data_IF_461433589790
#
_entry.id   IF_461433589790
#
_cell.length_a   1.000
_cell.length_b   1.000
_cell.length_c   1.000
_cell.angle_alpha   90.00
_cell.angle_beta   90.00
_cell.angle_gamma   90.00
#
_symmetry.space_group_name_H-M   'P 1'
#
loop_
_entity.id
_entity.type
_entity.pdbx_description
1 polymer ?
#
# COMPACT_ATOMS: atom_id res chain seq x y z
N UNK A 1 -9.59 -20.59 -5.41
CA UNK A 1 -8.26 -19.33 -5.53
C UNK A 1 -8.92 -17.91 -4.52
N UNK A 2 -8.00 -18.08 -3.47
CA UNK A 2 -8.40 -16.98 -2.59
C UNK A 2 -6.93 -15.92 -2.83
N UNK A 3 -6.54 -15.29 -2.96
CA UNK A 3 -5.73 -14.06 -2.96
C UNK A 3 -6.16 -12.53 -1.90
N UNK A 4 -4.76 -12.67 -0.52
CA UNK A 4 -5.17 -11.62 -0.52
C UNK A 4 -4.09 -10.04 -1.00
N UNK A 5 -4.41 -9.07 -1.42
CA UNK A 5 -3.77 -7.96 -1.60
C UNK A 5 -3.38 -7.12 -0.09
N UNK A 6 -2.23 -6.96 0.24
CA UNK A 6 -2.11 -5.80 1.02
C UNK A 6 -0.85 -4.70 0.54
N UNK A 7 -0.92 -3.73 1.29
CA UNK A 7 -1.02 -2.38 0.65
C UNK A 7 -0.52 -1.00 1.32
N UNK A 8 0.27 -0.10 1.15
CA UNK A 8 0.32 1.16 2.16
C UNK A 8 0.48 0.36 3.52
N UNK A 9 1.78 0.22 4.03
CA UNK A 9 2.32 -0.15 4.91
C UNK A 9 2.73 0.64 5.46
N UNK A 10 3.71 1.53 4.36
CA UNK A 10 4.25 2.72 5.65
C UNK A 10 4.82 2.95 6.48
N UNK A 11 5.64 1.97 6.84
CA UNK A 11 6.74 1.76 8.17
C UNK A 11 5.98 1.00 9.00
N UNK A 12 4.66 1.06 9.04
CA UNK A 12 3.67 0.92 10.56
C UNK A 12 3.79 -0.79 10.83
N UNK A 13 5.17 -1.14 11.77
CA UNK A 13 4.92 -2.50 12.14
C UNK A 13 3.91 -3.08 12.77
N UNK A 14 3.36 -2.87 13.51
CA UNK A 14 2.28 -3.13 14.50
C UNK A 14 1.11 -3.47 13.53
N UNK A 15 0.74 -2.83 12.59
CA UNK A 15 -0.42 -2.75 11.66
C UNK A 15 -0.04 -4.32 10.65
N UNK A 16 1.36 -4.21 10.18
CA UNK A 16 1.99 -4.79 8.80
C UNK A 16 1.42 -6.94 10.17
N UNK A 17 2.28 -6.98 11.30
CA UNK A 17 2.24 -7.71 11.94
C UNK A 17 0.87 -7.94 12.37
N UNK A 18 -0.23 -7.52 13.01
CA UNK A 18 -1.82 -7.82 12.90
C UNK A 18 -2.23 -8.54 11.50
N UNK A 19 -1.62 -7.93 11.01
CA UNK A 19 -2.25 -8.54 9.27
C UNK A 19 -1.94 -9.87 9.01
N UNK A 20 -0.28 -9.72 9.36
CA UNK A 20 0.11 -11.35 9.05
C UNK A 20 -0.97 -12.36 10.11
N UNK A 21 -0.44 -11.77 10.97
CA UNK A 21 -1.81 -12.97 12.32
C UNK A 21 -3.34 -13.03 11.58
N UNK A 22 -3.58 -12.01 11.09
CA UNK A 22 -4.54 -12.16 10.27
C UNK A 22 -4.85 -13.40 9.03
N UNK A 23 -3.81 -13.22 8.29
CA UNK A 23 -3.52 -14.15 7.40
C UNK A 23 -3.60 -15.32 7.61
N UNK A 24 -3.35 -15.63 8.87
CA UNK A 24 -2.84 -17.42 9.18
C UNK A 24 -4.23 -17.67 9.77
N UNK A 25 -5.35 -17.06 9.71
CA UNK A 25 -6.87 -17.33 9.88
C UNK A 25 -7.48 -17.18 8.45
N UNK A 26 -7.01 -16.03 7.81
CA UNK A 26 -7.74 -16.31 6.59
C UNK A 26 -7.06 -17.27 5.33
N UNK A 27 -6.15 -17.95 5.72
CA UNK A 27 -5.51 -18.84 4.27
C UNK A 27 -5.58 -18.31 3.15
N UNK A 28 -4.76 -17.26 2.54
CA UNK A 28 -5.05 -17.42 1.33
C UNK A 28 -3.93 -18.11 0.44
N UNK A 29 -4.46 -18.46 -0.76
CA UNK A 29 -3.72 -18.90 -1.39
C UNK A 29 -2.39 -19.00 -2.20
N UNK A 30 -2.58 -17.21 -2.06
CA UNK A 30 -1.43 -16.32 -2.48
C UNK A 30 -1.71 -14.49 -1.54
N UNK A 31 -0.36 -13.97 -1.43
CA UNK A 31 -0.51 -12.74 -1.00
C UNK A 31 0.35 -11.85 -1.34
N UNK A 32 -0.15 -11.03 -2.54
CA UNK A 32 0.29 -9.86 -3.31
C UNK A 32 0.59 -8.83 -2.69
N UNK A 33 1.74 -7.99 -2.46
CA UNK A 33 2.21 -6.66 -1.74
C UNK A 33 2.11 -5.57 -3.14
N UNK A 34 0.94 -4.16 -2.71
CA UNK A 34 0.72 -3.30 -3.56
C UNK A 34 2.09 -2.26 -3.83
N UNK A 35 2.85 -2.48 -3.02
CA UNK A 35 3.91 -1.32 -2.52
C UNK A 35 3.60 -0.40 -1.50
N UNK A 36 4.28 0.82 -1.90
CA UNK A 36 4.31 1.21 -0.24
C UNK A 36 4.50 0.75 1.22
N UNK A 37 5.75 -0.04 1.43
CA UNK A 37 6.35 -0.58 2.15
C UNK A 37 6.79 0.56 3.31
N UNK A 38 7.17 0.88 3.52
CA UNK A 38 8.43 1.56 4.60
C UNK A 38 8.12 2.88 4.73
N UNK A 39 7.87 3.98 4.21
CA UNK A 39 7.71 5.21 4.11
C UNK A 39 7.17 5.97 5.04
N UNK A 40 7.10 6.70 6.14
CA UNK A 40 6.09 7.71 6.40
C UNK A 40 6.10 7.08 7.96
N UNK A 41 7.10 5.38 8.25
CA UNK A 41 6.23 5.15 9.68
C UNK A 41 7.79 5.41 10.23
N UNK A 42 7.79 4.41 11.65
CA UNK A 42 8.87 4.15 12.62
C UNK A 42 9.61 3.10 12.35
N UNK A 43 9.80 2.29 11.53
CA UNK A 43 9.91 0.92 11.28
C UNK A 43 10.19 0.23 10.01
N UNK A 44 10.34 1.55 8.90
CA UNK A 44 10.51 1.04 7.83
C UNK A 44 11.62 -0.14 7.17
N UNK A 45 12.92 -0.20 7.83
CA UNK A 45 13.86 -1.50 7.53
C UNK A 45 13.29 -2.60 7.95
N UNK A 46 12.34 -2.88 9.26
CA UNK A 46 11.79 -3.95 9.74
C UNK A 46 10.43 -4.44 8.67
N UNK A 47 9.46 -3.53 8.06
CA UNK A 47 8.63 -3.48 7.39
C UNK A 47 9.00 -4.49 6.00
N UNK A 48 10.11 -3.75 5.16
CA UNK A 48 10.77 -3.77 3.96
C UNK A 48 11.49 -5.56 4.73
N UNK A 49 12.47 -6.25 5.89
CA UNK A 49 13.02 -7.00 5.75
C UNK A 49 11.73 -8.09 5.77
N UNK A 50 10.30 -7.28 6.33
CA UNK A 50 9.12 -8.60 6.51
C UNK A 50 8.55 -9.03 5.41
N UNK A 51 8.30 -8.09 4.67
CA UNK A 51 7.57 -7.97 3.04
C UNK A 51 8.70 -9.42 2.54
N UNK A 52 9.84 -8.53 2.12
CA UNK A 52 10.61 -9.58 1.88
C UNK A 52 10.87 -10.82 2.39
N UNK A 53 11.06 -11.25 3.66
CA UNK A 53 11.23 -12.68 4.26
C UNK A 53 9.95 -13.58 4.26
N UNK A 54 8.18 -12.78 3.66
CA UNK A 54 7.31 -13.72 3.30
C UNK A 54 7.40 -14.35 1.95
N UNK A 55 8.58 -13.45 1.47
CA UNK A 55 8.47 -13.93 -0.11
C UNK A 55 6.69 -13.61 -0.87
N UNK A 56 6.11 -12.55 -0.50
CA UNK A 56 5.12 -12.16 -1.49
C UNK A 56 5.62 -11.52 -3.01
N UNK A 57 4.75 -11.62 -3.62
CA UNK A 57 4.73 -11.56 -5.04
C UNK A 57 4.55 -9.66 -4.83
N UNK A 58 5.31 -8.55 -4.87
CA UNK A 58 5.47 -7.10 -4.38
C UNK A 58 5.29 -6.44 -5.89
N UNK A 59 4.80 -5.42 -5.80
CA UNK A 59 5.41 -4.29 -6.39
C UNK A 59 5.39 -2.98 -6.00
N UNK A 60 6.02 -2.01 -6.83
CA UNK A 60 6.23 -0.74 -6.19
C UNK A 60 5.25 0.30 -6.29
N UNK A 61 5.40 1.02 -4.87
CA UNK A 61 4.86 2.36 -4.89
C UNK A 61 5.31 3.40 -5.36
N UNK A 62 4.40 4.48 -5.00
CA UNK A 62 5.64 5.75 -5.19
C UNK A 62 6.23 6.36 -4.04
N UNK A 63 6.10 5.94 -2.97
CA UNK A 63 6.55 6.18 -1.65
C UNK A 63 8.08 5.09 -1.83
N UNK A 64 8.25 3.99 -2.11
CA UNK A 64 8.80 3.04 -2.72
C UNK A 64 10.29 3.69 -3.27
N UNK A 65 9.87 4.31 -3.97
CA UNK A 65 10.98 5.27 -4.99
C UNK A 65 11.99 6.27 -4.45
N UNK A 66 10.33 6.72 -3.51
CA UNK A 66 10.88 8.42 -3.15
C UNK A 66 11.85 8.32 -1.35
N UNK A 67 11.44 7.02 -0.73
CA UNK A 67 12.04 6.72 0.34
C UNK A 67 13.70 6.94 -0.30
N UNK A 68 13.73 6.04 -1.11
CA UNK A 68 15.87 5.73 -1.87
C UNK A 68 16.26 7.31 -1.99
N UNK A 69 15.26 8.63 -1.49
CA UNK A 69 16.03 9.58 -1.56
C UNK A 69 15.64 10.35 -3.50
N UNK A 70 15.01 9.84 -3.86
CA UNK A 70 14.07 10.13 -5.34
C UNK A 70 13.73 10.85 -5.34
N UNK A 71 13.41 11.97 -5.05
CA UNK A 71 11.27 12.77 -5.12
C UNK A 71 11.28 12.94 -6.63
N UNK A 72 11.12 12.04 -7.50
CA UNK A 72 10.30 12.21 -8.61
C UNK A 72 8.97 12.71 -8.17
N UNK A 73 8.42 13.38 -9.37
CA UNK A 73 7.43 14.22 -10.08
C UNK A 73 6.70 14.96 -8.13
N UNK A 74 7.56 15.65 -7.83
CA UNK A 74 7.46 16.71 -6.50
C UNK A 74 8.11 18.28 -7.51
N UNK A 75 7.23 18.88 -7.18
CA UNK A 75 6.93 20.41 -7.87
C UNK A 75 7.97 21.48 -7.81
N UNK A 76 8.10 21.40 -6.16
CA UNK A 76 8.27 22.20 -5.78
C UNK A 76 9.99 21.60 -4.80
N UNK A 77 10.83 22.74 -4.47
CA UNK A 77 11.70 22.11 -3.80
C UNK A 77 11.96 22.18 -2.16
N UNK A 78 10.50 22.81 -2.06
CA UNK A 78 10.04 22.73 -0.59
C UNK A 78 10.13 21.65 -0.27
N UNK A 79 9.33 20.71 -1.11
CA UNK A 79 8.59 18.94 -1.15
C UNK A 79 9.38 17.92 -1.40
N UNK A 80 10.23 18.37 -2.31
CA UNK A 80 11.67 17.84 -2.62
C UNK A 80 12.49 17.74 -1.26
N UNK A 81 13.05 19.02 -0.67
CA UNK A 81 13.59 19.36 0.49
C UNK A 81 12.85 18.13 1.95
N UNK A 82 11.47 18.43 1.99
CA UNK A 82 11.03 17.54 3.09
C UNK A 82 11.18 16.21 2.89
N UNK A 83 10.45 15.98 1.47
CA UNK A 83 10.71 14.31 1.09
C UNK A 83 12.65 13.52 1.37
N UNK A 84 13.42 14.28 1.19
CA UNK A 84 14.65 13.73 1.12
C UNK A 84 15.05 13.70 2.99
N UNK A 85 14.98 14.69 3.63
CA UNK A 85 15.03 14.45 5.20
C UNK A 85 14.00 13.52 5.42
N UNK A 86 12.65 13.23 4.80
CA UNK A 86 12.16 11.82 5.45
C UNK A 86 13.22 11.03 5.00
N UNK A 87 13.18 10.69 4.05
CA UNK A 87 13.76 9.43 3.18
C UNK A 87 15.17 9.09 4.27
N UNK A 88 16.16 10.37 4.32
CA UNK A 88 17.22 10.49 5.27
C UNK A 88 17.13 9.37 6.83
N UNK A 89 15.51 10.29 7.08
CA UNK A 89 15.55 9.71 8.58
C UNK A 89 15.31 8.70 8.99
N UNK A 90 14.34 7.71 7.58
CA UNK A 90 14.40 6.03 7.50
C UNK A 90 15.63 5.74 7.53
N UNK A 91 16.91 6.23 7.34
CA UNK A 91 18.05 5.12 7.07
C UNK A 91 18.32 3.82 6.64
N UNK A 92 17.26 3.83 5.85
CA UNK A 92 17.59 2.11 4.49
C UNK A 92 18.98 1.75 3.96
N UNK A 93 18.79 0.93 4.60
CA UNK A 93 20.37 0.06 3.71
C UNK A 93 20.14 0.09 2.12
N UNK A 94 21.39 0.21 1.86
CA UNK A 94 21.38 0.40 -0.20
C UNK A 94 21.03 -1.01 -0.52
N UNK A 95 21.08 -2.44 0.05
CA UNK A 95 20.11 -3.08 -0.16
C UNK A 95 18.74 -3.14 -0.43
N UNK A 96 18.03 -2.40 0.32
CA UNK A 96 16.80 -1.95 0.71
C UNK A 96 16.37 -1.39 -0.37
N UNK A 97 16.97 -0.21 -0.53
CA UNK A 97 16.68 0.85 -1.80
C UNK A 97 16.85 -0.13 -2.94
N UNK A 98 17.94 -0.43 -3.28
CA UNK A 98 17.98 -0.92 -4.69
C UNK A 98 16.83 -2.28 -4.85
N UNK A 99 16.33 -2.85 -3.38
CA UNK A 99 15.47 -3.70 -3.99
C UNK A 99 13.79 -3.33 -4.59
N UNK A 100 14.11 -2.24 -3.67
CA UNK A 100 12.46 -1.57 -3.64
C UNK A 100 12.32 -1.01 -5.55
N UNK A 101 13.95 -0.21 -5.62
CA UNK A 101 13.95 0.34 -6.96
C UNK A 101 13.91 -0.92 -8.13
N UNK A 102 13.50 -1.74 -7.77
CA UNK A 102 13.66 -2.93 -8.95
C UNK A 102 12.50 -3.36 -9.20
N UNK A 103 11.55 -3.75 -7.52
CA UNK A 103 9.78 -3.70 -7.59
C UNK A 103 9.31 -3.33 -9.05
N UNK A 104 8.61 -4.94 -9.62
CA UNK A 104 7.88 -3.88 -11.10
C UNK A 104 6.84 -3.05 -10.67
N UNK A 105 6.40 -2.30 -11.55
CA UNK A 105 5.34 -1.38 -11.70
C UNK A 105 3.85 -1.90 -11.33
N UNK A 106 3.37 -3.04 -11.48
CA UNK A 106 2.25 -4.16 -11.30
C UNK A 106 2.35 -5.69 -11.82
N UNK A 107 1.67 -6.27 -11.86
CA UNK A 107 1.78 -8.14 -11.40
C UNK A 107 -0.19 -8.10 -12.21
N UNK A 108 0.02 -9.14 -13.02
CA UNK A 108 -0.84 -9.69 -13.50
C UNK A 108 -0.92 -11.22 -13.26
N UNK A 109 -2.20 -11.28 -12.42
CA UNK A 109 -2.01 -12.96 -12.14
C UNK A 109 -3.16 -13.91 -12.47
N UNK A 110 -3.60 -14.83 -11.84
CA UNK A 110 -4.61 -15.93 -11.99
C UNK A 110 -6.25 -15.35 -12.01
N UNK A 111 -7.08 -15.80 -12.87
CA UNK A 111 -8.00 -14.62 -12.44
C UNK A 111 -8.79 -13.98 -13.33
N UNK A 112 -7.58 -13.31 -14.50
CA UNK A 112 -7.45 -11.92 -14.74
C UNK A 112 -7.48 -10.49 -14.08
N UNK A 113 -6.51 -10.71 -12.82
CA UNK A 113 -6.84 -10.00 -12.29
C UNK A 113 -4.86 -9.14 -12.08
N UNK A 114 -4.50 -7.82 -11.94
CA UNK A 114 -4.33 -6.63 -12.13
C UNK A 114 -3.87 -6.26 -11.16
N UNK A 115 -2.40 -6.34 -10.43
CA UNK A 115 -2.36 -5.31 -9.37
C UNK A 115 -1.19 -4.51 -9.81
N UNK A 116 -1.58 -2.67 -9.67
CA UNK A 116 -0.90 -1.88 -9.79
C UNK A 116 -1.13 -1.26 -8.41
N UNK A 117 0.16 -0.13 -8.19
CA UNK A 117 0.04 1.19 -7.13
C UNK A 117 -1.07 2.21 -7.09
N UNK A 118 -0.68 3.12 -8.22
CA UNK A 118 -1.71 4.08 -8.56
C UNK A 118 -2.46 3.74 -9.71
N UNK A 119 -1.85 4.19 -10.89
CA UNK A 119 -2.66 3.84 -12.52
C UNK A 119 -1.22 3.01 -13.03
N UNK A 120 -2.17 2.08 -14.31
CA UNK A 120 -1.19 0.94 -14.85
C UNK A 120 -0.01 1.67 -15.53
N UNK A 121 0.16 2.79 -15.56
CA UNK A 121 1.15 3.39 -16.55
C UNK A 121 2.33 3.98 -14.88
N UNK A 122 1.24 4.79 -14.05
CA UNK A 122 1.72 5.34 -13.27
C UNK A 122 2.00 5.21 -11.17
N UNK A 123 2.79 4.26 -10.32
CA UNK A 123 2.79 4.50 -9.09
C UNK A 123 2.23 5.88 -8.76
N UNK A 124 2.24 7.17 -9.34
CA UNK A 124 2.31 8.78 -8.68
C UNK A 124 0.93 9.34 -8.96
N UNK A 125 0.19 8.66 -9.43
CA UNK A 125 -1.51 8.85 -10.05
C UNK A 125 -2.22 7.71 -9.75
N UNK A 126 -3.37 8.04 -9.15
CA UNK A 126 -4.54 7.62 -8.67
C UNK A 126 -5.88 8.33 -8.81
N UNK A 127 -7.08 7.90 -9.19
CA UNK A 127 -8.26 8.60 -8.63
C UNK A 127 -8.60 8.44 -7.15
N UNK A 128 -8.98 9.66 -6.75
CA UNK A 128 -9.84 9.24 -5.28
C UNK A 128 -11.49 8.12 -5.97
N UNK A 129 -11.98 7.55 -3.96
CA UNK A 129 -12.89 6.94 -4.61
C UNK A 129 -14.25 7.60 -5.26
N UNK A 130 -14.33 9.10 -4.89
CA UNK A 130 -15.40 10.05 -5.13
C UNK A 130 -15.25 10.45 -6.62
N UNK A 131 -14.14 10.17 -7.63
CA UNK A 131 -13.53 10.80 -8.42
C UNK A 131 -14.53 10.73 -9.62
N UNK A 132 -14.88 11.45 -10.15
CA UNK A 132 -15.85 11.10 -11.59
C UNK A 132 -15.59 9.81 -12.24
N UNK A 133 -16.71 9.33 -13.49
CA UNK A 133 -16.26 7.61 -13.76
C UNK A 133 -15.05 8.04 -14.88
N UNK A 134 -14.75 9.11 -14.98
CA UNK A 134 -13.83 9.67 -16.56
C UNK A 134 -12.26 9.71 -15.69
N UNK A 135 -12.45 9.41 -14.43
CA UNK A 135 -10.87 9.50 -13.95
C UNK A 135 -10.68 7.78 -13.91
N UNK A 136 -11.45 6.98 -14.16
CA UNK A 136 -11.24 5.73 -13.89
C UNK A 136 -11.33 4.55 -15.06
N UNK A 137 -11.17 5.88 -16.16
CA UNK A 137 -11.06 4.69 -17.70
C UNK A 137 -9.75 4.47 -18.32
N UNK A 138 -8.58 4.79 -17.27
CA UNK A 138 -7.08 4.19 -17.19
C UNK A 138 -7.43 2.74 -17.03
N UNK A 139 -8.42 2.03 -16.21
CA UNK A 139 -8.22 0.97 -15.49
C UNK A 139 -8.93 0.15 -16.60
N UNK A 140 -9.95 0.67 -17.73
CA UNK A 140 -10.79 -0.02 -18.14
C UNK A 140 -9.97 -0.99 -19.37
N UNK A 141 -10.52 -2.78 -19.92
CA UNK A 141 -9.49 -3.17 -20.91
C UNK A 141 -8.09 -3.37 -20.11
N UNK A 142 -7.84 -3.38 -19.10
CA UNK A 142 -6.92 -3.51 -18.18
C UNK A 142 -6.53 -5.34 -17.69
N UNK A 143 -7.73 -5.48 -17.26
CA UNK A 143 -7.96 -7.22 -16.24
C UNK A 143 -9.50 -7.11 -16.00
N UNK A 144 -9.98 -8.03 -15.88
CA UNK A 144 -11.17 -8.47 -15.48
C UNK A 144 -11.26 -7.59 -14.08
N UNK A 145 -9.95 -7.88 -13.34
CA UNK A 145 -10.19 -6.88 -11.70
C UNK A 145 -8.93 -6.26 -11.70
N UNK A 146 -9.46 -4.93 -11.43
CA UNK A 146 -7.56 -3.67 -11.28
C UNK A 146 -7.86 -3.76 -9.97
N UNK A 147 -7.13 -3.74 -9.01
CA UNK A 147 -6.51 -3.47 -8.34
C UNK A 147 -5.70 -2.54 -7.39
N UNK A 148 -5.71 -1.34 -6.93
CA UNK A 148 -4.86 -0.63 -6.49
C UNK A 148 -4.66 -0.26 -5.17
N UNK A 149 -3.71 0.85 -4.67
CA UNK A 149 -3.40 1.26 -3.31
C UNK A 149 -3.37 2.88 -3.66
N UNK A 150 -2.23 3.31 -2.94
CA UNK A 150 -2.08 4.61 -3.11
C UNK A 150 -3.20 5.83 -2.12
N UNK A 151 -4.58 5.90 -2.33
CA UNK A 151 -5.15 6.34 -2.15
C UNK A 151 -5.77 6.27 -0.51
N UNK A 152 -5.33 4.96 0.28
CA UNK A 152 -5.83 4.30 1.04
C UNK A 152 -7.31 4.26 1.61
N UNK A 153 -8.25 4.37 0.62
CA UNK A 153 -9.77 4.42 1.09
C UNK A 153 -10.17 3.07 0.47
N UNK A 154 -10.57 2.00 1.00
CA UNK A 154 -11.28 0.66 0.37
C UNK A 154 -12.41 0.91 -0.47
N UNK A 155 -12.52 0.44 -1.52
CA UNK A 155 -13.59 0.81 -2.40
C UNK A 155 -13.83 -0.32 -3.00
N UNK A 156 -14.94 -0.66 -3.92
CA UNK A 156 -15.13 -1.68 -5.09
C UNK A 156 -16.11 -0.88 -6.15
N UNK A 157 -15.90 -1.06 -7.26
CA UNK A 157 -16.57 -0.26 -8.08
C UNK A 157 -16.47 -1.18 -9.75
N UNK A 158 -17.80 -1.07 -10.35
CA UNK A 158 -17.77 -1.51 -11.17
C UNK A 158 -17.58 -0.39 -12.39
N UNK A 159 -16.86 -0.30 -13.55
CA UNK A 159 -16.82 0.53 -14.55
C UNK A 159 -17.47 0.16 -16.01
N UNK A 160 -17.46 0.81 -16.83
CA UNK A 160 -19.08 0.59 -17.83
C UNK A 160 -18.27 -0.44 -19.10
N UNK A 161 -17.10 -0.77 -19.23
CA UNK A 161 -17.08 -2.28 -19.84
C UNK A 161 -17.18 -3.26 -19.15
N UNK A 162 -17.33 -2.91 -17.56
CA UNK A 162 -17.60 -4.40 -16.49
C UNK A 162 -16.51 -4.68 -15.83
N UNK A 163 -15.13 -4.01 -15.93
CA UNK A 163 -14.27 -4.16 -14.83
C UNK A 163 -14.48 -3.97 -13.70
N UNK A 164 -14.17 -4.75 -12.58
CA UNK A 164 -13.83 -4.15 -11.64
C UNK A 164 -12.84 -3.93 -10.62
N UNK A 165 -13.12 -2.49 -10.65
CA UNK A 165 -11.75 -1.57 -9.58
C UNK A 165 -12.20 -1.65 -8.63
N UNK A 166 -10.96 -2.01 -7.60
CA UNK A 166 -10.67 -1.98 -5.87
C UNK A 166 -9.49 -1.17 -5.39
N UNK A 167 -10.17 -0.60 -4.50
CA UNK A 167 -8.88 -0.34 -3.83
C UNK A 167 -8.52 -0.98 -2.68
N UNK A 168 -7.55 -1.81 -2.43
CA UNK A 168 -7.33 -2.30 -1.12
C UNK A 168 -7.45 -1.83 0.16
N UNK A 169 -7.89 -0.65 0.30
CA UNK A 169 -7.13 0.00 1.69
C UNK A 169 -5.74 0.45 1.78
N UNK A 170 -5.50 0.55 3.06
CA UNK A 170 -4.11 0.40 3.60
C UNK A 170 -4.18 0.25 4.73
N UNK A 171 -3.16 -0.93 5.00
CA UNK A 171 -2.44 -1.26 6.32
C UNK A 171 -1.85 -0.28 7.12
N UNK A 172 -1.07 0.33 7.10
CA UNK A 172 -0.34 1.36 8.26
C UNK A 172 -1.06 2.94 8.20
N UNK A 173 -1.56 3.24 7.08
CA UNK A 173 -2.42 4.46 7.30
C UNK A 173 -3.71 4.74 6.44
N UNK A 174 -4.60 3.82 7.13
CA UNK A 174 -5.80 4.06 6.60
C UNK A 174 -6.63 5.34 6.32
N UNK A 175 -7.46 5.66 5.27
CA UNK A 175 -7.68 7.48 5.76
C UNK A 175 -9.75 7.06 6.01
N UNK A 176 -10.33 5.82 5.89
CA UNK A 176 -11.40 5.62 5.48
C UNK A 176 -11.87 5.05 7.20
N UNK A 177 -10.68 4.87 8.23
CA UNK A 177 -11.03 4.01 9.12
C UNK A 177 -9.49 4.66 10.24
N UNK A 178 -9.64 3.44 10.97
CA UNK A 178 -8.33 3.58 12.24
C UNK A 178 -7.38 2.08 12.55
N UNK A 179 -8.10 1.00 11.44
CA UNK A 179 -7.69 -0.49 11.81
C UNK A 179 -7.25 -0.73 10.38
N UNK A 180 -5.92 -1.23 10.86
CA UNK A 180 -5.50 -1.89 9.30
C UNK A 180 -6.53 -2.45 8.66
N UNK A 181 -6.28 -2.19 6.58
CA UNK A 181 -7.05 -2.91 5.85
C UNK A 181 -6.08 -3.40 4.66
N UNK A 182 -6.71 -4.46 4.71
CA UNK A 182 -6.67 -4.86 3.16
C UNK A 182 -7.93 -5.91 2.02
N UNK A 183 -7.05 -6.29 0.77
CA UNK A 183 -8.23 -7.09 0.19
C UNK A 183 -8.53 -8.26 0.45
N UNK A 184 -9.31 -9.24 -0.47
CA UNK A 184 -9.25 -10.31 -0.23
C UNK A 184 -9.91 -10.63 -1.74
N UNK A 185 -9.60 -10.99 -2.62
CA UNK A 185 -10.21 -11.60 -3.67
C UNK A 185 -10.22 -13.21 -4.07
N UNK A 186 -11.73 -13.28 -3.38
CA UNK A 186 -12.05 -15.49 -3.27
C UNK A 186 -12.60 -15.21 -4.84
N UNK A 187 -12.42 -16.65 -5.29
CA UNK A 187 -12.85 -17.08 -6.56
C UNK A 187 -13.30 -18.66 -5.76
N UNK A 188 -13.20 -19.30 -5.18
CA UNK A 188 -13.30 -20.42 -4.58
C UNK A 188 -14.40 -21.14 -4.45
N UNK A 189 -15.71 -20.37 -4.69
CA UNK A 189 -16.80 -20.50 -4.62
C UNK A 189 -17.75 -20.02 -5.84
N UNK A 190 -19.05 -20.66 -5.94
CA UNK A 190 -19.66 -20.32 -7.34
C UNK A 190 -19.62 -18.41 -7.61
N UNK A 191 -19.43 -17.43 -6.55
CA UNK A 191 -19.35 -16.40 -7.06
C UNK A 191 -17.88 -15.68 -6.53
N UNK A 192 -17.65 -14.58 -7.57
CA UNK A 192 -16.63 -13.86 -6.82
C UNK A 192 -16.83 -12.93 -5.92
N UNK A 193 -15.75 -13.25 -4.84
CA UNK A 193 -15.81 -12.18 -3.52
C UNK A 193 -14.67 -11.45 -3.75
N UNK A 194 -15.13 -9.89 -3.06
CA UNK A 194 -14.06 -8.90 -2.96
C UNK A 194 -14.64 -8.44 -1.69
N UNK A 195 -13.48 -8.69 -0.18
CA UNK A 195 -14.11 -8.62 0.72
C UNK A 195 -12.68 -7.43 1.16
N UNK A 196 -13.03 -6.34 1.95
CA UNK A 196 -11.93 -5.59 2.64
C UNK A 196 -11.92 -6.71 4.00
N UNK A 197 -10.88 -6.81 4.82
CA UNK A 197 -10.80 -7.24 5.95
C UNK A 197 -9.75 -5.82 6.72
N UNK A 198 -10.36 -5.32 7.94
CA UNK A 198 -10.45 -4.27 8.40
C UNK A 198 -9.52 -5.01 10.08
N UNK A 199 -8.52 -4.91 10.27
CA UNK A 199 -7.50 -5.32 11.21
C UNK A 199 -6.97 -4.49 12.55
N UNK A 200 -7.90 -4.78 13.77
CA UNK A 200 -7.44 -3.94 14.77
C UNK A 200 -5.92 -4.28 15.05
N UNK A 201 -5.06 -3.33 15.78
CA UNK A 201 -3.30 -3.39 16.20
C UNK A 201 -3.66 -2.60 17.14
N UNK A 202 -2.40 -2.86 17.71
CA UNK A 202 -1.71 -1.95 18.41
C UNK A 202 -1.56 -0.47 18.36
N UNK A 203 -2.12 0.12 17.63
CA UNK A 203 -2.24 1.79 17.64
C UNK A 203 -1.15 2.63 18.59
N UNK A 204 -1.95 2.24 20.18
CA UNK A 204 -0.83 3.01 21.34
C UNK A 204 1.07 2.51 20.88
N UNK A 205 1.52 1.69 20.74
CA UNK A 205 2.23 1.34 20.47
C UNK A 205 3.33 2.43 19.27
N UNK A 206 1.97 2.16 18.45
CA UNK A 206 2.91 2.82 16.77
C UNK A 206 2.31 4.52 17.38
N UNK A 207 1.74 4.93 18.17
CA UNK A 207 1.61 6.41 18.01
C UNK A 207 2.98 6.80 19.14
N UNK A 208 3.18 5.69 20.30
CA UNK A 208 4.46 5.88 21.63
C UNK A 208 5.38 5.82 20.45
N UNK A 209 5.90 5.31 19.40
CA UNK A 209 6.76 5.28 18.35
C UNK A 209 7.26 6.28 17.49
N UNK A 210 5.55 7.03 17.01
CA UNK A 210 5.58 8.36 16.65
C UNK A 210 6.48 9.57 17.39
N UNK A 211 5.82 9.37 18.57
CA UNK A 211 6.61 10.70 19.65
C UNK A 211 7.74 10.30 20.16
N UNK A 212 8.42 9.24 20.12
CA UNK A 212 10.22 9.22 20.14
C UNK A 212 10.79 9.56 19.17
N UNK A 213 10.30 10.01 17.46
CA UNK A 213 10.55 10.47 16.06
C UNK A 213 10.79 11.49 16.53
N UNK A 214 11.63 12.42 15.34
CA UNK A 214 11.80 13.65 15.68
C UNK A 214 11.39 14.16 13.57
N UNK A 215 11.42 15.79 13.67
CA UNK A 215 11.66 16.20 12.91
C UNK A 215 10.06 15.92 11.77
N UNK A 216 10.53 16.19 10.66
CA UNK A 216 9.39 15.47 9.50
C UNK A 216 8.40 14.19 9.27
N UNK A 217 9.53 13.20 10.02
CA UNK A 217 8.97 11.83 9.76
C UNK A 217 7.59 11.55 10.97
N UNK A 218 8.30 12.33 12.23
CA UNK A 218 7.28 12.41 13.23
C UNK A 218 6.28 12.48 12.81
N UNK A 219 5.73 13.65 12.55
CA UNK A 219 4.82 14.65 11.82
C UNK A 219 4.03 13.71 10.93
N UNK A 220 4.52 13.12 9.71
CA UNK A 220 3.82 12.23 8.67
C UNK A 220 3.32 11.23 9.51
N UNK A 221 4.22 10.44 10.44
CA UNK A 221 3.86 9.03 10.73
C UNK A 221 2.20 9.76 11.62
N UNK A 222 2.60 10.47 12.84
CA UNK A 222 1.04 10.92 13.25
C UNK A 222 0.14 11.08 12.79
N UNK A 223 0.31 12.18 11.38
CA UNK A 223 -0.68 11.82 10.11
C UNK A 223 -1.78 11.03 9.99
N UNK A 224 -0.57 9.75 9.52
CA UNK A 224 -0.51 8.82 9.44
C UNK A 224 -1.51 7.68 9.82
N UNK A 225 -1.42 8.15 11.46
CA UNK A 225 -1.91 7.30 12.21
C UNK A 225 -3.37 8.11 12.90
N UNK A 226 -3.77 9.28 12.31
CA UNK A 226 -4.79 10.47 12.50
C UNK A 226 -4.73 10.77 14.05
N UNK A 227 -3.38 11.04 14.28
CA UNK A 227 -2.89 11.32 15.68
C UNK A 227 -2.62 12.81 15.82
N UNK A 228 -2.42 13.44 14.64
CA UNK A 228 -1.85 14.59 14.70
C UNK A 228 -2.62 15.38 15.28
#
# INVERSE_FOLDING_TARGET
MRIAIVSDIHGNLPALEAVLDDLEDEKPDEVWCGGDIGWGGGWATECIARVRKEGWTAIKGNTDVWITGDPQTLDSEAARSNHRAIAAAHAIGEADAEWLINLPLGHSGPGSILLVHGTPSSPFEAPQPDAPAAAFTVYEDQAGIVVYGHVHRAFVRRLADGTLVANSGSVGAPKDGVDACYLVVDRGGPDLVLRHRRVPYDRAAAIDKAHSLEGPLRDVFLENLGAG
#
